data_IF_711415542694
#
_entry.id   IF_711415542694
#
_cell.length_a   1.000
_cell.length_b   1.000
_cell.length_c   1.000
_cell.angle_alpha   90.00
_cell.angle_beta   90.00
_cell.angle_gamma   90.00
#
_symmetry.space_group_name_H-M   'P 1'
#
loop_
_entity.id
_entity.type
_entity.pdbx_description
1 polymer ?
#
# COMPACT_ATOMS: atom_id res chain seq x y z
N UNK A 1 -18.33 35.71 11.10
CA UNK A 1 -18.00 36.47 12.25
C UNK A 1 -17.11 36.10 12.92
N UNK A 2 -15.50 36.56 13.22
CA UNK A 2 -14.61 36.33 13.43
C UNK A 2 -14.72 36.80 14.84
N UNK A 3 -14.09 35.74 15.82
CA UNK A 3 -14.21 35.81 17.40
C UNK A 3 -13.11 37.38 17.89
N UNK A 4 -14.13 37.82 18.50
CA UNK A 4 -12.67 38.90 19.20
C UNK A 4 -11.71 38.45 20.11
N UNK A 5 -10.61 38.52 19.76
CA UNK A 5 -9.01 38.10 19.96
C UNK A 5 -8.61 37.30 19.05
N UNK A 6 -9.17 36.68 18.06
CA UNK A 6 -8.53 36.06 17.08
C UNK A 6 -7.77 37.08 16.20
N UNK A 7 -6.40 36.79 16.72
CA UNK A 7 -5.08 37.55 15.61
C UNK A 7 -4.92 36.56 14.32
N UNK A 8 -5.51 37.14 13.22
CA UNK A 8 -5.07 36.11 11.98
C UNK A 8 -3.59 35.97 12.37
N UNK A 9 -2.97 34.96 12.07
CA UNK A 9 -1.33 34.76 12.19
C UNK A 9 -1.11 35.66 11.25
N UNK A 10 0.19 36.21 11.17
CA UNK A 10 1.11 37.38 10.38
C UNK A 10 1.68 36.25 9.70
N UNK A 11 1.84 35.31 9.49
CA UNK A 11 2.10 34.02 8.34
C UNK A 11 1.43 33.20 8.36
N UNK A 12 0.90 32.37 7.02
CA UNK A 12 0.18 31.08 6.96
C UNK A 12 0.86 29.87 7.26
N UNK A 13 2.25 30.17 7.76
CA UNK A 13 3.40 29.18 8.45
C UNK A 13 2.50 28.60 9.64
N UNK A 14 2.48 27.64 9.89
CA UNK A 14 2.47 26.52 10.93
C UNK A 14 4.13 25.93 11.76
N UNK A 15 4.19 25.95 12.65
CA UNK A 15 5.67 25.38 13.53
C UNK A 15 5.42 23.05 13.27
N UNK A 16 4.18 23.34 12.80
CA UNK A 16 3.91 21.61 12.44
C UNK A 16 4.95 21.29 11.19
N UNK A 17 4.76 22.33 10.02
CA UNK A 17 5.31 22.59 8.83
C UNK A 17 7.24 22.38 8.85
N UNK A 18 7.60 22.94 9.85
CA UNK A 18 8.90 22.92 10.55
C UNK A 18 9.68 21.84 10.84
N UNK A 19 8.35 21.19 11.56
CA UNK A 19 8.62 19.58 12.22
C UNK A 19 9.03 18.84 11.43
N UNK A 20 7.82 18.79 9.87
CA UNK A 20 7.72 17.91 9.36
C UNK A 20 9.09 17.31 8.59
N UNK A 21 9.89 18.86 8.50
CA UNK A 21 10.71 18.58 7.45
C UNK A 21 12.07 18.09 8.64
N UNK A 22 12.36 18.09 9.75
CA UNK A 22 13.09 17.12 10.57
C UNK A 22 12.87 16.22 10.40
N UNK A 23 11.45 15.44 10.57
CA UNK A 23 11.15 14.17 10.32
C UNK A 23 11.53 13.49 8.98
N UNK A 24 11.16 14.34 7.70
CA UNK A 24 11.31 13.74 6.54
C UNK A 24 13.00 13.85 6.22
N UNK A 25 13.66 14.07 6.66
CA UNK A 25 15.55 13.58 6.26
C UNK A 25 16.27 12.96 7.85
N UNK A 26 14.88 12.88 8.75
CA UNK A 26 15.42 11.37 9.90
C UNK A 26 14.57 10.42 9.05
N UNK A 27 13.52 10.30 8.48
CA UNK A 27 12.60 9.20 7.70
C UNK A 27 13.52 8.73 6.58
N UNK A 28 13.78 9.95 5.79
CA UNK A 28 14.49 9.88 4.57
C UNK A 28 16.03 10.45 4.62
N UNK A 29 16.97 9.64 5.34
CA UNK A 29 18.21 10.15 5.34
C UNK A 29 19.04 10.82 4.13
N UNK A 30 19.63 12.22 4.09
CA UNK A 30 19.99 12.48 2.85
C UNK A 30 21.23 11.51 2.02
N UNK A 31 21.84 10.67 2.80
CA UNK A 31 22.56 10.02 2.22
C UNK A 31 21.82 9.38 1.75
N UNK A 32 20.95 8.69 2.02
CA UNK A 32 20.37 7.28 1.36
C UNK A 32 19.57 7.96 0.15
N UNK A 33 18.82 9.12 0.08
CA UNK A 33 18.50 9.82 -0.81
C UNK A 33 19.54 10.11 -2.16
N UNK A 34 20.60 10.29 -1.52
CA UNK A 34 21.79 10.51 -2.83
C UNK A 34 21.75 9.76 -3.56
N UNK A 35 22.03 8.18 -2.83
CA UNK A 35 22.19 6.97 -3.27
C UNK A 35 21.17 6.25 -4.00
N UNK A 36 20.12 6.60 -3.44
CA UNK A 36 18.55 6.00 -4.07
C UNK A 36 18.77 6.93 -5.65
N UNK A 37 19.25 8.44 -5.89
CA UNK A 37 19.57 8.93 -6.84
C UNK A 37 20.65 8.67 -8.02
N UNK A 38 21.87 7.88 -7.11
CA UNK A 38 23.00 7.99 -8.40
C UNK A 38 22.19 6.64 -8.95
N UNK A 39 22.29 5.81 -7.53
CA UNK A 39 22.13 4.55 -8.73
C UNK A 39 20.73 4.40 -9.87
N UNK A 40 20.05 5.35 -9.48
CA UNK A 40 19.05 5.43 -10.78
C UNK A 40 19.23 6.57 -11.65
N UNK A 41 20.75 6.52 -11.85
CA UNK A 41 21.05 7.32 -12.72
C UNK A 41 20.92 8.86 -12.94
N UNK A 42 20.63 9.72 -11.80
CA UNK A 42 19.36 10.75 -11.77
C UNK A 42 20.42 12.06 -11.31
N UNK A 43 21.58 11.91 -10.97
CA UNK A 43 22.30 12.72 -10.03
C UNK A 43 22.91 13.80 -11.11
N UNK A 44 22.57 15.00 -10.73
CA UNK A 44 22.89 16.07 -11.69
C UNK A 44 24.39 15.83 -12.15
N UNK A 45 24.59 16.66 -13.06
CA UNK A 45 26.42 16.72 -14.00
C UNK A 45 26.32 18.24 -13.42
N UNK A 46 25.33 19.56 -13.29
CA UNK A 46 25.92 20.40 -13.07
C UNK A 46 24.64 20.96 -11.74
N UNK A 47 25.61 21.31 -10.83
CA UNK A 47 24.85 21.94 -9.77
C UNK A 47 23.92 23.64 -10.38
N UNK A 48 22.46 23.13 -10.00
CA UNK A 48 22.05 24.36 -10.31
C UNK A 48 20.95 24.97 -9.03
N UNK A 49 19.81 25.58 -8.63
CA UNK A 49 19.16 25.76 -8.10
C UNK A 49 18.01 24.96 -7.31
N UNK A 50 17.82 23.55 -8.32
CA UNK A 50 17.12 22.86 -7.93
C UNK A 50 18.19 20.80 -8.11
N UNK A 51 18.91 21.16 -7.32
CA UNK A 51 19.61 19.56 -7.11
C UNK A 51 18.17 18.43 -6.80
N UNK A 52 18.68 17.66 -7.61
CA UNK A 52 18.34 16.04 -7.22
C UNK A 52 17.95 15.96 -5.83
N UNK A 53 18.56 16.39 -5.24
CA UNK A 53 17.90 15.94 -3.82
C UNK A 53 16.64 16.78 -3.31
N UNK A 54 16.89 18.03 -3.51
CA UNK A 54 15.63 19.25 -3.19
C UNK A 54 14.88 18.43 -4.11
N UNK A 55 14.87 17.98 -5.00
CA UNK A 55 13.67 17.53 -5.68
C UNK A 55 12.65 16.41 -5.57
N UNK A 56 13.55 15.14 -4.49
CA UNK A 56 12.97 13.94 -4.12
C UNK A 56 12.18 14.83 -3.09
N UNK A 57 12.98 15.37 -1.99
CA UNK A 57 12.46 15.80 -0.71
C UNK A 57 11.37 16.55 -1.23
N UNK A 58 10.93 17.32 -2.44
CA UNK A 58 9.68 18.01 -3.07
C UNK A 58 8.97 17.21 -3.36
N UNK A 59 9.06 16.37 -4.37
CA UNK A 59 8.24 14.73 -4.55
C UNK A 59 7.73 14.25 -3.31
N UNK A 60 8.50 14.11 -2.27
CA UNK A 60 7.86 13.79 -1.02
C UNK A 60 6.84 14.42 0.08
N UNK A 61 7.16 15.31 -0.13
CA UNK A 61 6.30 16.93 0.07
C UNK A 61 5.31 17.11 -0.66
N UNK A 62 5.27 16.65 -2.00
CA UNK A 62 3.81 17.20 -2.93
C UNK A 62 2.57 15.91 -2.34
N UNK A 63 3.58 14.85 -1.87
CA UNK A 63 2.99 13.57 -1.42
C UNK A 63 2.03 13.97 0.03
N UNK A 64 2.73 14.31 1.25
CA UNK A 64 2.33 15.04 2.16
C UNK A 64 1.25 16.58 2.31
N UNK A 65 1.32 17.09 1.02
CA UNK A 65 0.95 18.69 1.18
C UNK A 65 0.10 18.83 0.00
N UNK A 66 -0.71 17.73 -0.38
CA UNK A 66 -1.65 17.39 -1.75
C UNK A 66 -2.11 18.75 -2.13
N UNK A 67 -2.74 19.37 -1.41
CA UNK A 67 -3.90 20.45 -1.46
C UNK A 67 -3.24 22.17 -1.86
N UNK A 68 -1.83 21.75 -1.51
CA UNK A 68 -0.47 23.17 -1.74
C UNK A 68 -0.24 23.39 -3.55
N UNK A 69 -0.09 24.49 -3.68
CA UNK A 69 0.74 24.44 -5.26
C UNK A 69 2.17 24.07 -5.30
N UNK A 70 2.68 23.47 -6.37
CA UNK A 70 4.32 23.10 -6.32
C UNK A 70 5.17 24.46 -5.55
N UNK A 71 4.71 25.67 -6.11
CA UNK A 71 5.46 26.81 -5.27
C UNK A 71 5.64 26.70 -3.78
N UNK A 72 4.12 26.57 -2.79
CA UNK A 72 4.08 26.49 -1.85
C UNK A 72 4.34 25.34 -0.91
N UNK A 73 4.40 24.23 -1.53
CA UNK A 73 5.08 22.90 -1.29
C UNK A 73 6.71 23.03 -1.22
N UNK A 74 7.17 23.80 -2.56
CA UNK A 74 8.84 24.20 -2.30
C UNK A 74 9.31 25.24 -0.86
N UNK A 75 8.18 25.98 -1.21
CA UNK A 75 8.52 26.97 -0.23
C UNK A 75 8.68 26.72 1.35
N UNK A 76 7.90 25.54 1.57
CA UNK A 76 7.63 25.00 3.34
C UNK A 76 8.98 24.28 2.96
N UNK A 77 9.29 23.43 2.19
CA UNK A 77 10.39 22.36 2.49
C UNK A 77 11.65 23.44 2.29
N UNK A 78 12.28 24.81 1.87
CA UNK A 78 13.71 25.33 1.62
C UNK A 78 13.01 25.98 2.83
N UNK A 79 11.78 26.59 3.30
CA UNK A 79 12.14 27.08 4.86
C UNK A 79 12.57 26.36 5.86
N UNK A 80 12.22 25.17 6.03
CA UNK A 80 12.24 24.08 6.91
C UNK A 80 13.73 23.78 7.05
N UNK A 81 14.40 22.98 5.56
CA UNK A 81 15.96 23.12 5.29
C UNK A 81 16.35 24.29 5.76
N UNK A 82 16.56 25.79 5.43
CA UNK A 82 17.02 26.57 6.07
C UNK A 82 17.19 26.84 7.43
N UNK A 83 15.61 26.74 8.21
CA UNK A 83 15.69 26.27 9.51
C UNK A 83 16.73 25.24 10.41
N UNK A 84 16.26 24.10 9.86
CA UNK A 84 17.32 23.06 9.98
C UNK A 84 18.45 23.55 10.13
N UNK A 85 19.12 24.20 8.74
CA UNK A 85 20.58 25.09 8.89
C UNK A 85 20.83 26.32 9.61
N UNK A 86 20.04 26.64 10.32
CA UNK A 86 20.26 27.48 11.16
C UNK A 86 20.29 29.27 10.19
N UNK A 87 19.38 29.59 9.51
CA UNK A 87 19.15 30.27 8.70
C UNK A 87 20.22 31.06 7.71
N UNK A 88 21.52 29.80 7.72
CA UNK A 88 22.72 30.14 6.96
C UNK A 88 22.46 30.50 5.20
N UNK A 89 21.19 29.83 4.78
CA UNK A 89 21.11 29.87 3.25
C UNK A 89 19.53 30.39 3.14
N UNK A 90 20.04 31.69 2.16
CA UNK A 90 18.61 32.12 1.70
C UNK A 90 18.52 31.46 0.49
N UNK A 91 16.98 30.86 0.44
CA UNK A 91 16.79 30.30 -1.09
C UNK A 91 16.19 31.27 -1.60
N UNK A 92 16.06 31.65 -2.95
CA UNK A 92 15.19 32.24 -3.99
C UNK A 92 14.96 31.00 -4.79
N UNK A 93 13.11 31.14 -4.56
CA UNK A 93 12.33 30.25 -5.40
C UNK A 93 12.59 30.58 -6.85
N UNK A 94 13.03 28.82 -7.45
CA UNK A 94 12.81 29.12 -8.81
C UNK A 94 11.16 29.43 -9.11
N UNK A 95 11.23 29.99 -10.25
CA UNK A 95 9.76 29.70 -11.06
C UNK A 95 8.87 28.33 -11.51
N UNK A 96 7.93 28.14 -11.66
CA UNK A 96 6.93 27.29 -12.11
C UNK A 96 7.67 26.33 -13.26
N UNK A 97 8.15 26.93 -14.18
CA UNK A 97 8.50 26.10 -15.55
C UNK A 97 9.78 25.24 -14.74
N UNK A 98 10.97 26.19 -14.06
CA UNK A 98 11.81 25.62 -13.83
C UNK A 98 11.62 24.36 -12.53
N UNK A 99 10.79 24.21 -11.82
CA UNK A 99 10.30 23.53 -10.91
C UNK A 99 9.72 21.90 -11.64
N UNK A 100 8.87 22.28 -12.66
CA UNK A 100 8.30 21.50 -13.51
C UNK A 100 9.68 20.86 -14.49
N UNK A 101 10.47 20.93 -14.55
CA UNK A 101 12.00 20.94 -16.08
C UNK A 101 12.47 19.86 -14.41
N UNK A 102 12.52 20.54 -13.29
CA UNK A 102 13.78 19.14 -12.35
C UNK A 102 12.89 18.14 -11.61
N UNK A 103 11.24 18.57 -11.87
CA UNK A 103 10.73 17.08 -11.69
C UNK A 103 10.69 15.96 -12.42
N UNK A 104 10.83 16.55 -14.37
CA UNK A 104 10.88 15.52 -15.37
C UNK A 104 11.99 14.98 -15.36
N UNK A 105 13.21 15.70 -15.02
CA UNK A 105 14.53 15.42 -14.54
C UNK A 105 14.79 14.38 -13.83
N UNK A 106 14.07 14.36 -12.46
CA UNK A 106 14.39 13.50 -11.47
C UNK A 106 13.81 12.22 -12.04
N UNK A 107 12.60 12.25 -12.50
CA UNK A 107 11.72 11.08 -12.91
C UNK A 107 11.02 10.27 -11.06
N UNK A 108 10.51 8.89 -11.43
CA UNK A 108 9.36 8.56 -10.61
C UNK A 108 10.76 7.44 -9.69
N UNK A 109 11.75 7.06 -10.58
CA UNK A 109 12.50 5.36 -9.75
C UNK A 109 13.11 6.21 -8.91
N UNK A 110 14.14 7.19 -8.16
CA UNK A 110 13.79 7.18 -7.32
C UNK A 110 13.64 7.40 -6.10
N UNK A 111 12.53 7.72 -5.86
CA UNK A 111 10.60 7.59 -5.12
C UNK A 111 10.98 6.20 -5.30
N UNK A 112 10.43 5.16 -6.22
CA UNK A 112 10.20 4.12 -6.22
C UNK A 112 11.34 3.80 -5.20
N UNK A 113 12.70 3.38 -5.32
CA UNK A 113 14.21 2.73 -4.84
C UNK A 113 13.77 3.34 -3.29
N UNK A 114 13.48 4.84 -3.43
CA UNK A 114 13.11 4.89 -1.75
C UNK A 114 12.58 4.44 -0.56
N UNK A 115 11.25 4.23 -1.32
CA UNK A 115 10.01 3.65 -1.04
C UNK A 115 10.27 1.63 -0.41
N UNK A 116 11.01 1.31 -1.69
CA UNK A 116 11.41 -0.07 -1.41
C UNK A 116 12.55 -0.54 -0.21
N UNK A 117 13.38 0.85 0.31
CA UNK A 117 14.29 0.63 1.27
C UNK A 117 14.07 1.30 2.25
N UNK A 118 12.80 2.13 2.54
CA UNK A 118 12.29 2.70 3.85
C UNK A 118 11.53 2.08 4.00
N UNK A 119 9.99 1.99 3.70
CA UNK A 119 9.21 1.19 3.64
C UNK A 119 9.44 -0.20 4.58
N UNK A 120 9.32 -0.35 5.95
CA UNK A 120 8.63 -1.45 6.62
C UNK A 120 7.50 -1.90 7.55
N UNK A 121 7.25 -2.67 7.67
CA UNK A 121 6.41 -2.37 8.81
C UNK A 121 7.11 -2.51 10.21
N UNK A 122 6.35 -1.47 10.97
CA UNK A 122 6.67 -0.25 12.20
C UNK A 122 6.36 -1.16 13.67
N UNK A 123 5.26 -2.01 13.27
CA UNK A 123 4.78 -2.76 14.63
C UNK A 123 5.82 -3.23 15.60
N UNK A 124 5.51 -3.30 17.14
CA UNK A 124 6.70 -4.11 17.36
C UNK A 124 5.93 -5.00 18.17
N UNK A 125 6.69 -5.92 19.33
CA UNK A 125 5.89 -7.24 19.94
C UNK A 125 5.17 -6.98 20.13
N UNK A 126 4.36 -5.79 20.90
CA UNK A 126 3.55 -5.47 21.64
C UNK A 126 2.44 -4.47 21.45
N UNK A 127 2.72 -4.55 19.73
CA UNK A 127 1.77 -3.58 19.07
C UNK A 127 0.47 -4.09 18.83
N UNK A 128 -0.71 -3.41 19.06
CA UNK A 128 -2.17 -4.14 18.98
C UNK A 128 -2.81 -4.45 17.65
N UNK A 129 -2.83 -5.61 17.23
CA UNK A 129 -3.40 -5.98 15.89
C UNK A 129 -2.04 -6.22 14.99
N UNK A 130 -1.05 -6.45 15.47
CA UNK A 130 0.23 -6.73 14.52
C UNK A 130 0.61 -7.93 14.87
N UNK A 131 0.36 -8.89 15.70
CA UNK A 131 0.37 -10.15 16.02
C UNK A 131 -0.31 -11.21 16.05
N UNK A 132 -0.29 -12.47 15.38
CA UNK A 132 -1.13 -13.37 15.52
C UNK A 132 -0.71 -15.06 15.39
N UNK A 133 -0.80 -16.08 16.32
CA UNK A 133 -0.15 -17.05 16.46
C UNK A 133 1.05 -16.81 16.06
N UNK A 134 2.50 -15.69 16.59
CA UNK A 134 3.78 -15.55 16.53
C UNK A 134 4.09 -15.42 15.02
N UNK A 135 3.04 -14.21 14.07
CA UNK A 135 3.51 -14.28 12.77
C UNK A 135 2.80 -12.94 12.66
N UNK A 136 3.21 -11.92 11.95
CA UNK A 136 3.47 -10.51 11.74
C UNK A 136 2.06 -10.41 10.60
N UNK A 137 0.86 -10.00 11.02
CA UNK A 137 -0.38 -9.84 10.41
C UNK A 137 -0.05 -8.79 8.93
N UNK A 138 -0.89 -9.45 8.12
CA UNK A 138 -0.30 -8.44 7.05
C UNK A 138 -1.76 -8.42 6.08
N UNK A 139 -1.84 -7.74 5.45
CA UNK A 139 -3.11 -7.40 4.34
C UNK A 139 -2.71 -7.42 3.46
N UNK A 140 -3.32 -7.49 2.02
CA UNK A 140 -2.86 -7.07 0.58
C UNK A 140 -4.48 -7.23 -0.23
N UNK A 141 -3.99 -5.95 -0.71
CA UNK A 141 -5.84 -5.73 -1.33
C UNK A 141 -5.01 -4.19 -2.27
N UNK A 142 -6.40 -3.92 -3.60
CA UNK A 142 -6.02 -3.17 -4.13
C UNK A 142 -7.14 -1.75 -4.14
N UNK A 143 -6.42 -0.84 -4.66
CA UNK A 143 -7.58 0.48 -5.36
C UNK A 143 -6.94 1.04 -6.43
N UNK A 144 -8.37 2.02 -6.87
CA UNK A 144 -7.90 2.58 -8.18
C UNK A 144 -7.65 4.17 -7.54
N UNK A 145 -7.29 5.07 -8.06
CA UNK A 145 -6.64 5.83 -8.32
C UNK A 145 -7.09 6.86 -10.31
N UNK A 146 -7.79 7.75 -9.69
CA UNK A 146 -7.75 9.06 -10.60
C UNK A 146 -6.76 9.74 -11.17
N UNK A 147 -6.05 9.84 -12.38
CA UNK A 147 -4.82 9.97 -13.03
C UNK A 147 -5.39 11.28 -14.08
N UNK A 148 -4.49 12.27 -14.55
CA UNK A 148 -4.85 13.32 -15.32
C UNK A 148 -5.22 12.82 -16.49
N UNK A 149 -6.08 13.46 -16.83
CA UNK A 149 -7.06 13.39 -18.60
C UNK A 149 -5.99 14.03 -19.27
N UNK A 150 -5.09 13.14 -19.71
CA UNK A 150 -3.91 13.02 -21.01
C UNK A 150 -4.79 11.65 -21.92
N UNK A 151 -3.83 12.28 -23.48
CA UNK A 151 -3.67 11.04 -24.37
C UNK A 151 -3.06 9.50 -23.53
N UNK A 152 -1.95 10.17 -23.60
CA UNK A 152 -1.06 9.04 -22.29
C UNK A 152 -1.34 8.28 -21.61
N UNK A 153 -2.10 8.61 -20.61
CA UNK A 153 -2.60 7.87 -19.43
C UNK A 153 -3.61 7.19 -19.66
N UNK A 154 -4.29 7.92 -20.91
CA UNK A 154 -5.64 6.52 -20.98
C UNK A 154 -4.92 5.54 -21.98
N UNK A 155 -4.43 5.72 -22.77
CA UNK A 155 -3.55 5.06 -23.50
C UNK A 155 -3.08 3.87 -22.28
N UNK A 156 -2.64 4.14 -21.84
CA UNK A 156 -1.28 3.21 -20.47
C UNK A 156 -2.47 2.78 -19.74
N UNK A 157 -3.54 3.38 -18.93
CA UNK A 157 -3.74 3.11 -18.13
C UNK A 157 -5.46 2.90 -17.86
N UNK A 158 -5.83 3.08 -18.56
CA UNK A 158 -7.44 2.87 -19.45
C UNK A 158 -8.37 3.38 -18.61
N UNK A 159 -9.97 3.57 -18.59
CA UNK A 159 -10.90 3.92 -17.97
C UNK A 159 -11.68 2.85 -17.62
N UNK A 160 -12.54 2.51 -16.42
CA UNK A 160 -13.92 1.74 -16.11
C UNK A 160 -14.85 1.96 -17.07
N UNK A 161 -15.37 0.40 -17.37
CA UNK A 161 -16.70 0.91 -18.41
C UNK A 161 -17.88 1.40 -17.56
N UNK A 162 -18.72 1.75 -18.53
CA UNK A 162 -19.89 2.66 -18.07
C UNK A 162 -21.05 2.08 -18.62
N UNK A 163 -22.29 1.76 -18.09
CA UNK A 163 -23.17 0.61 -18.96
C UNK A 163 -24.18 1.36 -19.81
N UNK A 164 -24.10 2.79 -20.05
CA UNK A 164 -24.98 3.66 -20.94
C UNK A 164 -23.84 4.01 -21.95
N UNK A 165 -22.32 3.76 -22.35
CA UNK A 165 -21.45 3.91 -23.32
C UNK A 165 -21.23 4.75 -23.41
N UNK A 166 -21.08 5.94 -22.36
CA UNK A 166 -20.23 6.93 -22.17
C UNK A 166 -19.02 6.94 -22.00
N UNK A 167 -17.82 7.71 -21.47
CA UNK A 167 -16.47 7.07 -21.06
C UNK A 167 -16.51 8.09 -19.61
N UNK A 168 -15.97 6.93 -18.48
CA UNK A 168 -15.40 7.92 -17.08
C UNK A 168 -14.83 8.39 -17.10
N UNK A 169 -14.83 9.62 -16.40
CA UNK A 169 -14.77 11.10 -16.58
C UNK A 169 -12.85 11.08 -16.21
N UNK A 170 -12.10 10.03 -15.85
CA UNK A 170 -10.88 9.94 -15.70
C UNK A 170 -9.99 8.31 -15.89
N UNK A 171 -9.45 8.60 -16.82
CA UNK A 171 -7.89 7.52 -16.56
C UNK A 171 -8.02 6.77 -14.98
N UNK A 172 -7.54 5.46 -14.95
CA UNK A 172 -7.31 5.09 -13.58
C UNK A 172 -6.41 4.03 -13.18
N UNK A 173 -5.56 4.58 -12.84
CA UNK A 173 -4.23 3.60 -12.13
C UNK A 173 -4.90 2.44 -10.78
N UNK A 174 -4.37 1.52 -11.13
CA UNK A 174 -4.67 0.52 -10.05
C UNK A 174 -3.61 0.26 -9.45
N UNK A 175 -3.94 0.44 -8.09
CA UNK A 175 -2.60 0.09 -6.67
C UNK A 175 -2.77 -0.97 -6.40
N UNK A 176 -2.29 -1.84 -6.29
CA UNK A 176 -1.56 -3.24 -5.45
C UNK A 176 -1.29 -2.82 -4.34
N UNK A 177 -1.57 -2.61 -3.11
CA UNK A 177 -0.38 -2.66 -1.35
C UNK A 177 -0.60 -3.88 -0.96
N UNK A 178 0.60 -4.28 0.09
CA UNK A 178 0.60 -4.97 1.33
C UNK A 178 0.64 -3.95 2.45
N UNK A 179 -0.23 -3.63 3.36
CA UNK A 179 0.05 -3.27 4.43
C UNK A 179 -0.34 -4.23 5.60
N UNK A 180 0.87 -3.81 6.99
CA UNK A 180 1.16 -4.01 7.90
C UNK A 180 -0.86 -3.74 8.81
N UNK A 181 -1.61 -4.70 9.44
CA UNK A 181 -2.31 -4.42 10.19
C UNK A 181 -2.88 -3.72 11.11
N UNK A 182 -1.64 -3.82 11.87
CA UNK A 182 -1.74 -3.02 13.31
C UNK A 182 -1.22 -1.31 13.10
N UNK A 183 -0.54 -1.41 12.19
CA UNK A 183 0.21 -0.30 12.43
C UNK A 183 -0.47 0.84 10.88
N UNK A 184 -1.30 0.11 10.23
CA UNK A 184 -1.54 0.85 8.44
C UNK A 184 -0.26 1.05 7.44
N UNK A 185 1.43 0.78 7.87
CA UNK A 185 2.25 0.77 7.40
C UNK A 185 2.60 -0.02 5.81
N UNK A 186 1.64 0.77 5.05
CA UNK A 186 2.22 0.14 3.14
C UNK A 186 3.71 0.01 3.03
N UNK A 187 3.84 -1.17 3.08
CA UNK A 187 5.18 -1.69 3.03
C UNK A 187 5.65 -2.28 1.87
N UNK A 188 4.59 -3.01 0.79
CA UNK A 188 5.03 -3.07 -0.27
C UNK A 188 3.60 -2.30 -1.32
N UNK A 189 3.90 -1.66 -2.79
CA UNK A 189 3.08 -1.38 -3.42
C UNK A 189 3.39 -1.52 -5.28
N UNK A 190 2.28 -1.33 -5.68
CA UNK A 190 2.45 -1.64 -7.18
C UNK A 190 1.48 -1.16 -7.55
N UNK A 191 2.42 -0.10 -9.15
CA UNK A 191 1.27 0.24 -9.66
C UNK A 191 1.02 -0.05 -11.24
N UNK A 192 0.17 -0.52 -11.76
CA UNK A 192 -0.75 -1.27 -13.10
C UNK A 192 -1.74 -0.25 -13.40
N UNK A 193 -2.51 -0.86 -14.99
CA UNK A 193 -3.57 -0.58 -15.33
C UNK A 193 -4.78 -0.62 -15.05
N UNK A 194 -5.77 0.08 -15.60
CA UNK A 194 -7.30 -0.24 -14.71
C UNK A 194 -7.36 -1.50 -14.92
N UNK A 195 -6.95 -2.22 -15.98
CA UNK A 195 -7.26 -3.73 -17.17
C UNK A 195 -6.84 -4.76 -16.21
N UNK A 196 -5.75 -4.54 -15.44
CA UNK A 196 -4.59 -5.34 -14.75
C UNK A 196 -5.77 -6.31 -13.29
N UNK A 197 -5.62 -6.99 -13.15
CA UNK A 197 -6.37 -7.90 -11.81
C UNK A 197 -5.39 -7.89 -10.69
N UNK A 198 -6.26 -7.56 -9.49
CA UNK A 198 -5.05 -7.55 -8.52
C UNK A 198 -4.20 -8.77 -8.34
N UNK A 199 -4.57 -9.99 -8.47
CA UNK A 199 -4.23 -11.27 -8.77
C UNK A 199 -3.04 -11.36 -9.46
N UNK A 200 -3.17 -10.90 -10.49
CA UNK A 200 -1.83 -11.03 -11.62
C UNK A 200 -0.83 -9.84 -11.31
N UNK A 201 -1.02 -8.86 -10.48
CA UNK A 201 -0.36 -7.96 -9.64
C UNK A 201 0.57 -8.58 -8.61
N UNK A 202 0.20 -9.40 -8.02
CA UNK A 202 1.36 -9.78 -6.76
C UNK A 202 2.11 -10.68 -7.08
N UNK A 203 2.55 -10.33 -8.17
CA UNK A 203 3.93 -11.27 -8.21
C UNK A 203 4.67 -10.00 -8.23
N UNK A 204 4.41 -8.72 -8.28
CA UNK A 204 5.21 -7.65 -8.27
C UNK A 204 5.48 -7.24 -7.15
N UNK A 205 5.01 -7.50 -6.48
CA UNK A 205 4.90 -7.33 -4.80
C UNK A 205 5.33 -8.55 -3.75
N UNK A 206 5.57 -9.42 -4.41
CA UNK A 206 5.57 -11.32 -3.93
C UNK A 206 7.19 -10.96 -3.12
N UNK A 207 8.04 -10.13 -3.53
CA UNK A 207 9.23 -10.13 -2.65
C UNK A 207 9.55 -9.59 -1.18
N UNK A 208 8.35 -8.70 -1.32
CA UNK A 208 8.11 -7.85 0.40
C UNK A 208 7.43 -9.37 1.29
N UNK A 209 7.06 -10.22 0.77
CA UNK A 209 6.81 -11.74 1.64
C UNK A 209 7.57 -12.41 2.35
N UNK A 210 7.82 -12.89 3.55
CA UNK A 210 8.58 -13.38 4.41
C UNK A 210 8.17 -14.24 5.13
N UNK A 211 9.20 -14.87 5.76
CA UNK A 211 9.03 -16.41 6.81
C UNK A 211 8.53 -15.50 8.24
N UNK A 212 7.54 -15.65 8.37
CA UNK A 212 6.85 -15.12 9.95
C UNK A 212 5.88 -13.99 9.90
N UNK A 213 5.71 -13.65 8.48
CA UNK A 213 4.71 -12.99 8.39
C UNK A 213 2.96 -13.95 8.16
N UNK A 214 1.65 -13.28 8.19
CA UNK A 214 0.74 -14.17 8.19
C UNK A 214 -0.28 -13.58 7.29
N UNK A 215 -0.15 -13.76 5.79
CA UNK A 215 -0.91 -12.67 4.94
C UNK A 215 -2.31 -13.17 4.34
N UNK A 216 -3.07 -11.95 5.06
CA UNK A 216 -4.81 -11.97 4.69
C UNK A 216 -5.10 -11.69 3.28
N UNK A 217 -6.14 -12.35 2.90
CA UNK A 217 -6.63 -11.85 1.73
C UNK A 217 -7.97 -12.19 1.23
N UNK A 218 -8.39 -11.27 0.25
CA UNK A 218 -9.89 -11.90 0.24
C UNK A 218 -10.23 -12.64 -0.81
N UNK A 219 -11.43 -13.70 -1.22
CA UNK A 219 -11.47 -14.46 -2.01
C UNK A 219 -11.59 -14.04 -4.02
N UNK A 220 -10.97 -12.83 -3.41
CA UNK A 220 -10.59 -12.51 -5.36
C UNK A 220 -9.39 -12.90 -5.19
N UNK A 221 -8.32 -13.02 -4.89
CA UNK A 221 -6.67 -13.63 -4.89
C UNK A 221 -6.79 -15.02 -5.13
N UNK A 222 -7.55 -15.52 -4.50
CA UNK A 222 -7.32 -17.31 -4.52
C UNK A 222 -6.98 -17.57 -6.38
N UNK A 223 -6.42 -18.73 -6.25
CA UNK A 223 -5.63 -19.41 -7.70
C UNK A 223 -5.04 -20.30 -7.19
N UNK A 224 -4.66 -21.55 -7.59
CA UNK A 224 -4.13 -22.83 -6.94
C UNK A 224 -2.47 -22.33 -7.30
N UNK A 225 -2.89 -21.57 -8.30
CA UNK A 225 -0.59 -20.97 -8.67
C UNK A 225 -0.49 -20.06 -8.11
N UNK A 226 -1.41 -19.43 -7.46
CA UNK A 226 -1.14 -17.88 -6.68
C UNK A 226 -1.35 -18.17 -5.13
N UNK A 227 -1.97 -19.24 -4.48
CA UNK A 227 -1.47 -19.50 -3.52
C UNK A 227 -0.12 -20.62 -3.14
N UNK A 228 0.20 -20.88 -4.18
CA UNK A 228 1.17 -21.97 -4.08
C UNK A 228 2.90 -20.77 -4.18
N UNK A 229 2.48 -19.73 -5.16
CA UNK A 229 3.85 -18.97 -5.19
C UNK A 229 4.00 -17.94 -3.98
N UNK A 230 2.88 -17.61 -3.54
CA UNK A 230 3.06 -17.10 -2.18
C UNK A 230 3.31 -17.98 -1.10
N UNK A 231 3.06 -19.01 -0.79
CA UNK A 231 3.23 -19.91 0.09
C UNK A 231 5.08 -20.48 0.06
N UNK A 232 5.14 -20.57 -1.25
CA UNK A 232 7.02 -20.55 -1.36
C UNK A 232 7.74 -19.32 -1.17
N UNK A 233 7.32 -18.16 -0.87
CA UNK A 233 7.64 -17.47 0.09
C UNK A 233 8.15 -17.85 1.52
N UNK A 234 7.44 -18.58 1.93
CA UNK A 234 7.46 -18.61 3.24
C UNK A 234 6.72 -18.41 3.92
N UNK A 235 5.90 -17.20 3.36
CA UNK A 235 4.86 -15.97 4.48
C UNK A 235 3.25 -17.06 4.66
N UNK A 236 3.00 -17.47 6.14
CA UNK A 236 1.99 -17.67 6.32
C UNK A 236 0.68 -17.33 5.42
N UNK A 237 -0.06 -18.24 5.01
CA UNK A 237 -1.80 -17.82 4.58
C UNK A 237 -3.14 -17.68 5.00
N UNK A 238 -3.91 -16.52 5.25
CA UNK A 238 -5.06 -17.03 5.64
C UNK A 238 -6.12 -16.08 4.60
N UNK A 239 -6.49 -17.17 3.58
CA UNK A 239 -7.50 -16.62 2.94
C UNK A 239 -8.80 -16.76 2.52
N UNK A 240 -9.60 -15.62 2.73
CA UNK A 240 -10.96 -16.38 2.31
C UNK A 240 -11.39 -17.02 0.70
N UNK A 241 -11.70 -17.60 0.91
CA UNK A 241 -12.43 -18.29 -0.56
C UNK A 241 -13.69 -18.51 -0.89
N UNK A 242 -13.70 -18.15 -2.20
CA UNK A 242 -15.32 -18.73 -2.70
C UNK A 242 -15.71 -19.70 -2.21
N UNK A 243 -17.09 -20.63 -1.76
CA UNK A 243 -17.93 -21.79 -1.51
C UNK A 243 -18.45 -21.76 -2.73
N UNK A 244 -19.11 -20.94 -3.89
CA UNK A 244 -19.36 -21.56 -4.96
C UNK A 244 -19.06 -22.15 -6.21
N UNK A 245 -19.84 -22.38 -7.22
CA UNK A 245 -19.47 -23.13 -8.47
C UNK A 245 -17.99 -22.82 -8.34
N UNK A 246 -17.31 -21.61 -8.77
CA UNK A 246 -16.37 -20.78 -9.40
C UNK A 246 -15.15 -20.64 -8.23
N UNK A 247 -15.37 -21.81 -7.22
CA UNK A 247 -14.28 -21.77 -5.62
C UNK A 247 -13.50 -22.82 -5.87
N UNK A 248 -12.23 -22.63 -4.71
CA UNK A 248 -11.41 -24.20 -4.91
C UNK A 248 -11.96 -25.32 -4.54
N UNK A 249 -12.36 -26.17 -4.83
CA UNK A 249 -12.34 -27.81 -4.66
C UNK A 249 -11.17 -28.46 -3.56
N UNK A 250 -11.10 -27.98 -2.11
CA UNK A 250 -10.55 -28.57 -1.49
C UNK A 250 -10.84 -30.05 -1.03
N UNK A 251 -9.77 -31.23 -1.29
CA UNK A 251 -10.09 -32.81 -1.14
C UNK A 251 -9.69 -32.65 0.23
N UNK A 252 -10.86 -32.92 1.06
CA UNK A 252 -10.64 -33.73 2.54
C UNK A 252 -9.42 -34.49 2.62
N UNK A 253 -9.09 -34.03 3.88
CA UNK A 253 -8.00 -35.46 4.63
C UNK A 253 -8.54 -35.71 5.78
N UNK A 254 -8.35 -34.69 6.53
CA UNK A 254 -8.46 -35.25 8.07
C UNK A 254 -9.68 -34.00 9.08
N UNK A 255 -10.59 -34.41 9.96
CA UNK A 255 -11.00 -33.00 10.40
C UNK A 255 -10.05 -32.86 11.91
N UNK A 256 -9.87 -31.61 12.43
CA UNK A 256 -9.29 -31.42 13.49
C UNK A 256 -9.89 -31.13 14.94
N UNK A 257 -9.26 -31.14 15.84
CA UNK A 257 -10.23 -31.10 17.32
C UNK A 257 -10.69 -30.18 17.46
N UNK A 258 -10.60 -28.60 16.57
CA UNK A 258 -11.24 -27.44 16.63
C UNK A 258 -12.37 -26.98 15.82
N UNK A 259 -12.54 -27.69 14.78
CA UNK A 259 -13.47 -28.09 13.70
C UNK A 259 -13.62 -27.38 12.41
N UNK A 260 -11.96 -27.36 12.85
CA UNK A 260 -11.48 -26.98 10.87
C UNK A 260 -10.94 -28.59 10.53
N UNK A 261 -10.60 -28.57 9.42
CA UNK A 261 -10.15 -29.98 8.91
C UNK A 261 -8.98 -29.53 7.82
N UNK A 262 -8.48 -30.53 7.72
CA UNK A 262 -7.10 -30.50 6.42
C UNK A 262 -7.51 -30.87 5.10
N UNK A 263 -6.71 -30.43 4.06
CA UNK A 263 -7.62 -30.89 2.93
C UNK A 263 -6.05 -30.74 1.84
N UNK A 264 -6.00 -31.20 0.43
CA UNK A 264 -5.21 -31.34 -0.74
C UNK A 264 -6.09 -30.09 -1.43
N UNK A 265 -4.61 -29.34 -1.82
CA UNK A 265 -5.20 -28.12 -3.20
C UNK A 265 -4.57 -28.94 -4.64
N UNK A 266 -5.49 -29.23 -5.76
CA UNK A 266 -4.81 -28.96 -6.74
C UNK A 266 -5.59 -28.91 -7.32
N UNK A 267 -5.38 -28.27 -8.64
CA UNK A 267 -6.11 -27.65 -9.90
C UNK A 267 -6.89 -29.57 -10.49
N UNK A 268 -7.97 -29.36 -11.10
CA UNK A 268 -8.25 -30.76 -11.44
C UNK A 268 -7.41 -30.31 -13.15
N UNK A 269 -7.03 -29.84 -13.65
CA UNK A 269 -6.01 -29.48 -14.77
C UNK A 269 -4.74 -30.41 -14.63
N UNK A 270 -4.29 -29.75 -13.57
CA UNK A 270 -2.22 -30.14 -12.62
C UNK A 270 -3.14 -31.52 -12.17
N UNK A 271 -2.20 -32.42 -13.18
CA UNK A 271 -2.14 -33.49 -12.04
C UNK A 271 -0.85 -34.09 -11.87
N UNK A 272 0.20 -33.15 -12.35
CA UNK A 272 1.62 -33.50 -12.00
C UNK A 272 2.49 -33.09 -10.96
N UNK A 273 1.62 -32.06 -10.12
CA UNK A 273 2.34 -30.83 -9.43
C UNK A 273 1.73 -31.58 -8.43
N UNK A 274 2.44 -31.43 -6.97
CA UNK A 274 2.16 -31.85 -5.80
C UNK A 274 1.24 -31.07 -5.43
N UNK A 275 0.13 -32.11 -4.64
CA UNK A 275 -1.15 -31.13 -3.88
C UNK A 275 -0.32 -30.49 -2.78
N UNK A 276 -1.11 -29.33 -1.98
CA UNK A 276 -0.23 -28.47 -1.26
C UNK A 276 -1.46 -29.03 -0.38
N UNK A 277 -0.82 -29.08 1.25
CA UNK A 277 -1.64 -29.25 2.53
C UNK A 277 -1.97 -27.78 2.58
N UNK A 278 -3.22 -27.94 3.46
CA UNK A 278 -3.61 -27.11 3.57
C UNK A 278 -4.45 -26.79 5.18
N UNK A 279 -5.35 -25.76 5.44
CA UNK A 279 -6.33 -26.16 6.38
C UNK A 279 -7.45 -25.09 6.01
N UNK A 280 -8.49 -25.92 6.42
CA UNK A 280 -9.84 -25.51 5.77
C UNK A 280 -10.87 -24.86 7.12
N UNK A 281 -10.98 -23.70 7.29
CA UNK A 281 -11.80 -23.10 8.15
C UNK A 281 -13.31 -22.17 7.98
N UNK A 282 -14.37 -23.34 8.10
CA UNK A 282 -15.62 -22.89 8.11
C UNK A 282 -16.33 -21.74 8.91
N UNK A 283 -16.61 -21.45 9.27
CA UNK A 283 -17.43 -20.50 10.02
C UNK A 283 -18.63 -19.38 9.76
N UNK A 284 -19.65 -19.18 10.52
CA UNK A 284 -20.72 -17.92 10.60
C UNK A 284 -20.46 -17.10 11.17
N UNK A 285 -20.86 -15.90 11.01
CA UNK A 285 -21.18 -14.94 11.76
C UNK A 285 -22.61 -14.61 11.86
N UNK A 286 -22.77 -14.50 13.50
CA UNK A 286 -24.24 -13.52 13.76
C UNK A 286 -24.40 -12.62 13.37
N UNK A 287 -25.00 -12.22 12.56
CA UNK A 287 -24.99 -10.80 11.87
C UNK A 287 -26.65 -10.02 12.23
N UNK A 288 -27.61 -11.08 13.20
CA UNK A 288 -29.05 -10.86 13.17
C UNK A 288 -29.51 -10.91 11.99
N UNK A 289 -29.26 -11.36 10.83
CA UNK A 289 -29.72 -12.25 9.51
C UNK A 289 -30.10 -13.49 9.50
N UNK A 290 -31.39 -13.54 9.11
CA UNK A 290 -32.28 -14.93 9.15
C UNK A 290 -31.25 -16.10 8.07
N UNK A 291 -30.56 -15.50 7.27
CA UNK A 291 -29.66 -16.29 6.48
C UNK A 291 -28.41 -16.36 6.48
N UNK A 292 -27.89 -17.34 8.00
CA UNK A 292 -26.13 -17.07 7.47
C UNK A 292 -25.38 -17.59 6.84
N UNK A 293 -24.24 -16.54 6.50
CA UNK A 293 -23.63 -16.86 5.02
C UNK A 293 -22.40 -17.32 5.86
N UNK A 294 -22.03 -18.52 5.11
CA UNK A 294 -20.84 -19.10 5.24
C UNK A 294 -19.90 -18.66 4.93
N UNK A 295 -18.70 -18.57 5.83
CA UNK A 295 -17.60 -18.13 5.29
C UNK A 295 -16.34 -19.67 5.54
N UNK A 296 -15.66 -19.04 4.58
CA UNK A 296 -14.52 -20.21 3.98
C UNK A 296 -13.19 -19.75 4.25
N UNK A 297 -12.42 -19.38 4.98
CA UNK A 297 -11.15 -19.64 4.90
C UNK A 297 -10.27 -20.73 4.77
N UNK A 298 -8.81 -20.81 4.42
CA UNK A 298 -7.96 -21.57 3.92
C UNK A 298 -6.50 -20.81 4.28
N UNK A 299 -6.08 -22.00 5.39
CA UNK A 299 -4.53 -21.53 5.82
C UNK A 299 -3.33 -22.33 5.60
N UNK A 300 -2.21 -22.19 5.40
CA UNK A 300 -0.59 -22.91 5.67
C UNK A 300 -0.42 -23.14 7.45
N UNK A 301 -1.41 -22.55 8.07
CA UNK A 301 -0.92 -23.05 9.51
C UNK A 301 -2.24 -24.48 9.91
N UNK A 302 -1.29 -25.52 9.65
CA UNK A 302 -2.02 -26.68 9.75
C UNK A 302 -2.04 -27.09 11.22
N UNK A 303 -1.04 -26.59 12.06
CA UNK A 303 -1.39 -27.33 13.50
C UNK A 303 -2.64 -26.50 14.36
N UNK A 304 -3.68 -26.89 15.12
CA UNK A 304 -4.78 -26.33 15.75
C UNK A 304 -3.98 -25.70 16.82
N UNK A 305 -3.21 -26.34 17.60
CA UNK A 305 -2.59 -26.07 18.70
C UNK A 305 -1.66 -25.20 19.17
N UNK A 306 -1.14 -24.33 17.55
CA UNK A 306 -0.03 -23.27 16.96
C UNK A 306 -1.50 -21.99 17.04
N UNK A 307 -2.24 -22.39 16.05
CA UNK A 307 -3.18 -21.44 15.48
C UNK A 307 -4.79 -22.13 15.94
N UNK A 308 -5.44 -21.50 16.71
CA UNK A 308 -6.24 -21.91 16.99
C UNK A 308 -7.42 -21.46 15.47
N UNK A 309 -8.84 -22.14 15.72
CA UNK A 309 -9.42 -21.40 14.09
C UNK A 309 -10.37 -20.47 14.50
N UNK A 310 -10.88 -20.41 15.84
CA UNK A 310 -11.26 -19.30 15.96
C UNK A 310 -10.39 -18.12 16.54
N UNK A 311 -9.37 -18.33 16.72
CA UNK A 311 -8.30 -16.90 16.50
C UNK A 311 -7.70 -16.77 15.49
N UNK A 312 -7.79 -17.71 14.25
CA UNK A 312 -7.40 -17.24 12.65
C UNK A 312 -8.83 -16.84 12.31
N UNK A 313 -9.72 -17.04 12.23
CA UNK A 313 -11.69 -16.54 11.75
C UNK A 313 -11.41 -15.11 12.41
N UNK A 314 -11.19 -14.58 13.61
CA UNK A 314 -11.06 -13.61 14.29
C UNK A 314 -10.02 -12.40 13.67
N UNK A 315 -9.18 -13.49 13.62
CA UNK A 315 -7.53 -12.23 12.97
C UNK A 315 -8.51 -12.01 11.14
N UNK A 316 -9.07 -12.93 10.68
CA UNK A 316 -9.37 -12.57 9.19
C UNK A 316 -10.12 -10.79 9.00
N UNK A 317 -10.87 -10.81 10.49
CA UNK A 317 -11.26 -9.74 10.57
C UNK A 317 -10.26 -8.53 10.33
N UNK A 318 -9.17 -8.74 10.54
CA UNK A 318 -8.00 -7.24 10.25
C UNK A 318 -7.70 -7.50 8.75
N UNK A 319 -8.48 -8.27 7.73
CA UNK A 319 -8.10 -7.99 6.75
C UNK A 319 -8.75 -6.57 6.30
N UNK A 320 -10.26 -6.12 6.47
CA UNK A 320 -10.25 -4.92 6.78
C UNK A 320 -9.19 -3.75 7.13
N UNK A 321 -8.15 -3.66 7.61
CA UNK A 321 -7.59 -2.70 8.53
C UNK A 321 -6.67 -2.06 6.66
N UNK A 322 -6.68 -2.70 5.69
CA UNK A 322 -5.93 -1.96 4.32
C UNK A 322 -6.73 -1.49 3.90
N UNK A 323 -8.26 -1.18 3.79
CA UNK A 323 -9.58 -0.37 3.33
C UNK A 323 -9.66 0.40 4.03
N UNK A 324 -9.02 0.48 5.76
CA UNK A 324 -8.91 1.91 6.45
C UNK A 324 -7.38 2.66 5.81
N UNK A 325 -6.32 1.48 5.83
CA UNK A 325 -5.53 2.16 5.11
C UNK A 325 -5.85 3.14 3.56
N UNK A 326 -6.71 2.29 2.80
CA UNK A 326 -6.31 3.01 1.65
C UNK A 326 -7.66 4.42 1.88
N UNK A 327 -8.48 4.21 2.63
CA UNK A 327 -9.23 5.68 2.92
C UNK A 327 -8.85 6.37 3.50
N UNK A 328 -7.72 6.26 4.39
CA UNK A 328 -6.29 7.11 5.26
C UNK A 328 -5.77 7.66 3.74
N UNK A 329 -5.52 7.07 3.49
CA UNK A 329 -4.47 7.46 1.98
C UNK A 329 -5.50 8.36 0.73
N UNK A 330 -6.68 7.99 0.63
CA UNK A 330 -7.31 8.78 -0.63
C UNK A 330 -8.14 9.76 0.09
N UNK A 331 -8.51 9.63 0.88
CA UNK A 331 -9.80 10.41 1.40
C UNK A 331 -8.91 11.34 2.60
N UNK A 332 -8.38 10.93 3.65
CA UNK A 332 -8.17 11.85 4.58
C UNK A 332 -6.42 12.63 4.05
N UNK A 333 -5.63 11.97 4.07
CA UNK A 333 -4.13 12.17 3.42
C UNK A 333 -4.09 13.32 1.94
N UNK A 334 -4.68 12.53 0.89
CA UNK A 334 -4.35 13.00 -0.09
C UNK A 334 -5.67 14.35 -0.22
N UNK A 335 -6.74 14.02 0.38
CA UNK A 335 -8.07 14.94 0.24
C UNK A 335 -8.72 13.88 -0.65
N UNK A 336 -10.07 13.77 -0.65
CA UNK A 336 -11.58 13.24 -1.76
C UNK A 336 -10.90 14.14 -3.07
N UNK A 337 -11.86 12.87 -3.84
CA UNK A 337 -11.43 13.12 -5.51
C UNK A 337 -10.70 13.87 -5.87
N UNK A 338 -9.35 14.06 -5.75
CA UNK A 338 -7.93 14.53 -5.80
C UNK A 338 -7.55 13.20 -6.92
N UNK A 339 -7.55 13.84 -7.84
CA UNK A 339 -6.69 13.35 -9.37
C UNK A 339 -5.28 13.63 -9.31
N UNK A 340 -4.64 12.42 -9.41
CA UNK A 340 -2.44 12.27 -9.41
C UNK A 340 -2.22 13.33 -10.42
N UNK A 341 -1.58 14.36 -10.12
CA UNK A 341 -0.85 15.13 -11.42
C UNK A 341 0.40 14.63 -11.45
#
# INVERSE_FOLDING_TARGET
>A
MPRAGWRKPESDRRLSDLVSVGVLTRVFPPALVDEVIEASGRMQVRHRALPARVMAYFAIGMGLYSEGSYEDVLAQLTDGLAWASGWREQYRLPGKSAIFQARERLGSAPLAALFERVAQPLGGPDTPGTWVARRRVVAIDGTCVDVADTPVNDEFFGRPAVSKGEKSAFPQARLLAVAECGTHAIFAATIGAYRDSEASMVERVRGALSPGMLLLADRGFFSYALWRNTSDTGCDLLWRVSTGRNGPTPIHVEDLPDGSWLAHLRASKDRHSEPMLARVIDYTLDDGRDNPTVYRLMTTLLDPAEAPADVLATAYAQRWEIESVFDELKTHQRGSKVVLR
#
